data_IF_991766661014
#
_entry.id   IF_991766661014
#
_cell.length_a   1.000
_cell.length_b   1.000
_cell.length_c   1.000
_cell.angle_alpha   90.00
_cell.angle_beta   90.00
_cell.angle_gamma   90.00
#
_symmetry.space_group_name_H-M   'P 1'
#
loop_
_entity.id
_entity.type
_entity.pdbx_description
1 polymer ?
#
# COMPACT_ATOMS: atom_id res chain seq x y z
N UNK A 1 14.84 -24.23 14.33
CA UNK A 1 15.83 -23.25 13.80
C UNK A 1 16.05 -23.52 12.24
N UNK A 2 15.92 -22.79 11.56
CA UNK A 2 16.87 -22.90 10.15
C UNK A 2 18.16 -22.65 10.28
N UNK A 3 19.17 -23.27 9.48
CA UNK A 3 20.45 -22.74 9.43
C UNK A 3 20.53 -22.45 8.31
N UNK A 4 20.74 -20.66 8.04
CA UNK A 4 20.33 -20.40 7.12
C UNK A 4 22.10 -20.47 5.91
N UNK A 5 22.97 -20.61 6.51
CA UNK A 5 24.16 -20.15 6.03
C UNK A 5 24.93 -20.77 4.91
N UNK A 6 24.00 -22.46 4.08
CA UNK A 6 24.62 -23.52 3.63
C UNK A 6 24.03 -22.69 2.01
N UNK A 7 23.35 -21.50 2.21
CA UNK A 7 22.31 -21.19 0.72
C UNK A 7 22.73 -19.61 0.57
N UNK A 8 23.32 -19.32 0.06
CA UNK A 8 23.39 -17.98 -0.18
C UNK A 8 21.96 -17.29 -0.86
N UNK A 9 21.15 -18.03 -1.24
CA UNK A 9 19.73 -17.24 -2.04
C UNK A 9 19.14 -16.86 -1.15
N UNK A 10 19.08 -17.84 -0.06
CA UNK A 10 17.81 -18.46 0.94
C UNK A 10 18.23 -17.07 2.28
N UNK A 11 19.97 -16.85 2.55
CA UNK A 11 20.29 -15.91 2.93
C UNK A 11 19.63 -14.37 2.95
N UNK A 12 20.32 -13.88 1.24
CA UNK A 12 19.81 -12.86 0.78
C UNK A 12 18.36 -12.30 1.00
N UNK A 13 17.44 -13.47 0.73
CA UNK A 13 16.21 -13.10 1.09
C UNK A 13 15.57 -13.05 1.97
N UNK A 14 16.30 -13.52 2.99
CA UNK A 14 15.57 -13.75 4.63
C UNK A 14 16.26 -11.48 4.93
N UNK A 15 17.61 -11.64 4.95
CA UNK A 15 18.09 -10.10 4.56
C UNK A 15 17.01 -9.31 4.22
N UNK A 16 16.79 -8.99 3.10
CA UNK A 16 15.44 -8.80 2.47
C UNK A 16 14.32 -8.14 2.98
N UNK A 17 13.74 -9.34 3.14
CA UNK A 17 12.83 -9.24 4.40
C UNK A 17 12.90 -8.53 5.70
N UNK A 18 13.57 -8.77 6.62
CA UNK A 18 13.77 -7.69 7.32
C UNK A 18 14.07 -6.88 7.28
N UNK A 19 14.86 -5.91 6.06
CA UNK A 19 15.34 -4.67 5.43
C UNK A 19 14.15 -4.08 5.54
N UNK A 20 12.76 -5.02 4.52
CA UNK A 20 11.18 -4.29 4.29
C UNK A 20 10.94 -4.51 5.66
N UNK A 21 10.70 -5.31 6.00
CA UNK A 21 9.93 -4.86 7.73
C UNK A 21 10.69 -3.92 8.39
N UNK A 22 11.86 -3.87 8.64
CA UNK A 22 12.24 -2.68 9.74
C UNK A 22 11.64 -1.50 8.52
N UNK A 23 12.03 -1.15 7.69
CA UNK A 23 11.26 0.21 6.87
C UNK A 23 9.62 0.37 7.21
N UNK A 24 8.89 -1.07 7.33
CA UNK A 24 7.88 -0.81 7.75
C UNK A 24 7.32 -0.64 8.79
N UNK A 25 8.04 -0.92 9.72
CA UNK A 25 7.94 -0.49 11.05
C UNK A 25 8.20 0.54 11.30
N UNK A 26 9.30 1.81 10.54
CA UNK A 26 9.42 2.93 10.41
C UNK A 26 8.18 3.52 9.93
N UNK A 27 7.57 3.09 8.97
CA UNK A 27 6.27 4.05 8.20
C UNK A 27 5.53 3.91 9.61
N UNK A 28 4.62 2.91 10.03
CA UNK A 28 3.93 2.14 10.83
C UNK A 28 4.05 3.64 12.32
N UNK A 29 5.50 3.87 13.05
CA UNK A 29 6.10 4.56 13.92
C UNK A 29 6.13 5.87 13.50
N UNK A 30 5.88 6.26 12.07
CA UNK A 30 5.78 7.75 12.10
C UNK A 30 4.41 7.85 11.36
N UNK A 31 3.45 6.64 11.23
CA UNK A 31 2.16 7.48 10.86
C UNK A 31 2.10 7.83 9.16
N UNK A 32 2.58 7.29 8.63
CA UNK A 32 2.84 7.20 6.91
C UNK A 32 1.78 6.86 6.51
N UNK A 33 1.57 7.49 5.47
CA UNK A 33 -0.22 6.77 4.73
C UNK A 33 0.60 6.34 3.30
N UNK A 34 1.11 5.38 2.88
CA UNK A 34 1.26 4.73 1.91
C UNK A 34 0.24 5.70 0.56
N UNK A 35 -1.09 5.59 0.68
CA UNK A 35 -1.70 6.26 -0.69
C UNK A 35 -0.91 7.17 -0.84
N UNK A 36 -0.65 8.08 -0.60
CA UNK A 36 0.14 9.58 -1.24
C UNK A 36 1.06 8.86 -2.67
N UNK A 37 1.75 7.96 -2.28
CA UNK A 37 2.71 7.64 -3.75
C UNK A 37 1.88 6.34 -4.25
N UNK A 38 0.74 6.08 -3.99
CA UNK A 38 -0.09 4.68 -4.94
C UNK A 38 -0.40 5.14 -5.85
N UNK A 39 -0.91 4.54 -6.99
CA UNK A 39 -1.09 4.92 -8.05
C UNK A 39 -2.40 4.66 -8.40
N UNK A 40 -3.47 5.03 -9.29
CA UNK A 40 -4.39 4.40 -9.54
C UNK A 40 -5.37 3.24 -9.72
N UNK A 41 -4.22 2.03 -10.31
CA UNK A 41 -4.65 0.79 -10.06
C UNK A 41 -4.39 0.10 -8.64
N UNK A 42 -3.69 0.62 -7.69
CA UNK A 42 -3.31 0.05 -6.25
C UNK A 42 -4.28 0.79 -5.87
N UNK A 43 -4.80 2.37 -6.22
CA UNK A 43 -5.71 2.30 -5.19
C UNK A 43 -7.22 1.49 -5.13
N UNK A 44 -7.62 1.25 -6.72
CA UNK A 44 -8.65 0.52 -7.04
C UNK A 44 -8.72 -0.77 -6.07
N UNK A 45 -7.59 -1.64 -6.27
CA UNK A 45 -7.15 -3.04 -6.14
C UNK A 45 -7.76 -2.29 -4.09
N UNK A 46 -6.76 -1.59 -3.50
CA UNK A 46 -7.45 -0.94 -1.97
C UNK A 46 -8.96 -1.09 -1.90
N UNK A 47 -9.23 -0.69 -2.08
CA UNK A 47 -10.77 -0.73 -2.52
C UNK A 47 -11.47 -1.42 -2.81
N UNK A 48 -11.37 -2.39 -4.02
CA UNK A 48 -11.88 -3.82 -3.75
C UNK A 48 -11.65 -4.63 -2.83
N UNK A 49 -10.55 -4.67 -1.99
CA UNK A 49 -10.06 -5.85 -1.38
C UNK A 49 -11.33 -5.64 -0.01
N UNK A 50 -11.65 -4.11 0.07
CA UNK A 50 -12.67 -3.79 0.80
C UNK A 50 -14.21 -4.60 0.54
N UNK A 51 -13.83 -5.05 -0.48
CA UNK A 51 -15.39 -5.15 -1.19
C UNK A 51 -15.97 -4.17 -1.32
N UNK A 52 -15.88 -2.75 -1.70
CA UNK A 52 -16.25 -1.93 -2.19
C UNK A 52 -15.76 -1.74 -3.61
N UNK A 53 -16.68 -1.22 -3.85
CA UNK A 53 -16.58 -0.47 -5.50
C UNK A 53 -16.02 1.04 -6.01
N UNK A 54 -14.87 0.81 -6.77
CA UNK A 54 -14.87 1.59 -6.83
C UNK A 54 -15.49 3.15 -7.80
N UNK A 55 -15.61 4.28 -7.02
CA UNK A 55 -16.73 5.06 -7.23
C UNK A 55 -16.40 5.47 -8.65
N UNK A 56 -17.40 5.73 -9.94
CA UNK A 56 -17.64 6.15 -10.97
C UNK A 56 -17.03 7.60 -11.26
N UNK A 57 -15.98 7.73 -12.30
CA UNK A 57 -15.91 9.01 -12.90
C UNK A 57 -17.04 9.85 -13.13
N UNK A 58 -17.29 11.46 -12.85
CA UNK A 58 -18.42 12.33 -12.86
C UNK A 58 -18.11 13.07 -14.35
N UNK A 59 -19.19 13.56 -14.71
CA UNK A 59 -18.99 14.11 -15.93
C UNK A 59 -18.29 14.90 -16.43
N UNK A 60 -18.02 16.13 -15.41
CA UNK A 60 -17.16 17.34 -15.80
C UNK A 60 -15.89 17.11 -14.77
N UNK A 61 -15.35 15.94 -14.25
CA UNK A 61 -14.49 15.67 -12.87
C UNK A 61 -13.06 16.10 -13.92
N UNK A 62 -11.74 16.47 -13.29
CA UNK A 62 -10.91 16.43 -14.07
C UNK A 62 -9.85 15.30 -12.68
N UNK A 63 -9.13 14.46 -13.70
CA UNK A 63 -8.50 13.21 -13.18
C UNK A 63 -7.78 13.62 -11.74
N UNK A 64 -7.09 15.04 -11.69
CA UNK A 64 -6.39 15.24 -10.56
C UNK A 64 -7.98 15.28 -9.40
N UNK A 65 -9.23 15.88 -9.63
CA UNK A 65 -10.02 15.40 -9.08
C UNK A 65 -10.51 14.77 -8.19
N UNK A 66 -10.96 13.51 -9.67
CA UNK A 66 -10.65 12.15 -9.22
C UNK A 66 -10.05 11.49 -8.26
N UNK A 67 -8.62 11.48 -8.61
CA UNK A 67 -7.88 10.98 -7.60
C UNK A 67 -8.09 11.67 -6.46
N UNK A 68 -8.03 12.69 -5.99
CA UNK A 68 -7.87 13.31 -4.52
C UNK A 68 -9.41 12.90 -4.23
N UNK A 69 -10.89 12.57 -4.53
CA UNK A 69 -11.68 12.06 -3.91
C UNK A 69 -11.34 10.24 -3.81
N UNK A 70 -11.06 9.96 -4.94
CA UNK A 70 -10.46 8.13 -4.28
C UNK A 70 -9.16 8.05 -3.20
N UNK A 71 -8.32 8.87 -2.75
CA UNK A 71 -7.66 9.20 -1.68
C UNK A 71 -8.31 9.52 -0.58
N UNK A 72 -9.23 10.23 -0.22
CA UNK A 72 -10.11 10.56 0.27
C UNK A 72 -11.52 9.05 0.68
N UNK A 73 -11.27 8.63 -0.43
CA UNK A 73 -12.48 7.25 -0.07
C UNK A 73 -11.56 6.52 0.43
N UNK A 74 -10.24 5.76 0.20
CA UNK A 74 -9.13 5.34 1.24
C UNK A 74 -9.00 5.55 2.10
N UNK A 75 -8.87 6.71 2.32
CA UNK A 75 -8.56 7.26 3.90
C UNK A 75 -9.88 7.45 4.87
N UNK A 76 -10.62 7.00 4.72
CA UNK A 76 -12.16 6.38 5.82
C UNK A 76 -11.69 5.32 6.00
N UNK A 77 -11.37 4.82 5.22
CA UNK A 77 -11.77 3.07 5.38
C UNK A 77 -10.13 2.14 5.84
N UNK A 78 -8.91 3.25 6.01
CA UNK A 78 -7.57 2.49 6.54
C UNK A 78 -7.47 2.78 7.98
N UNK A 79 -8.70 3.54 8.29
CA UNK A 79 -8.49 3.42 9.88
C UNK A 79 -9.54 2.30 10.53
N UNK A 80 -8.56 0.77 10.58
CA UNK A 80 -9.58 -0.64 10.88
C UNK A 80 -8.76 -1.26 11.71
#
# INVERSE_FOLDING_TARGET
MVNCKSNPVVYLAIFSNHYKEYLVSLINKNKIDPIEIMDMDALKILIERDEKQMPPLNKNETEAAYRKRIEKVCLLFAIQ
#
